data_IF_244128481537
#
_entry.id   IF_244128481537
#
_cell.length_a   1.000
_cell.length_b   1.000
_cell.length_c   1.000
_cell.angle_alpha   90.00
_cell.angle_beta   90.00
_cell.angle_gamma   90.00
#
_symmetry.space_group_name_H-M   'P 1'
#
loop_
_entity.id
_entity.type
_entity.pdbx_description
1 polymer ?
#
# COMPACT_ATOMS: atom_id res chain seq x y z
N UNK A 1 63.19 -55.27 44.39
CA UNK A 1 61.76 -55.51 43.34
C UNK A 1 61.69 -53.52 42.80
N UNK A 2 61.25 -54.00 41.35
CA UNK A 2 61.00 -52.90 40.33
C UNK A 2 59.75 -52.51 40.71
N UNK A 3 58.72 -51.70 40.53
CA UNK A 3 58.28 -50.60 39.17
C UNK A 3 59.28 -49.63 39.35
N UNK A 4 59.57 -49.41 37.21
CA UNK A 4 58.64 -48.60 36.48
C UNK A 4 57.37 -47.84 36.46
N UNK A 5 57.47 -46.89 35.41
CA UNK A 5 56.44 -45.94 34.51
C UNK A 5 57.53 -44.99 33.82
N UNK A 6 57.38 -45.47 32.61
CA UNK A 6 56.70 -45.28 31.41
C UNK A 6 56.45 -43.72 30.84
N UNK A 7 57.31 -43.38 29.99
CA UNK A 7 57.03 -41.99 28.98
C UNK A 7 56.01 -42.14 28.06
N UNK A 8 54.87 -41.22 27.52
CA UNK A 8 54.31 -41.30 26.66
C UNK A 8 55.06 -39.63 25.54
N UNK A 9 55.08 -39.97 24.08
CA UNK A 9 55.41 -39.32 23.03
C UNK A 9 53.83 -38.78 22.85
N UNK A 10 53.68 -37.06 22.86
CA UNK A 10 52.92 -36.60 22.39
C UNK A 10 52.99 -36.32 20.82
N UNK A 11 52.19 -37.13 19.78
CA UNK A 11 52.07 -36.95 18.83
C UNK A 11 50.21 -35.92 18.55
N UNK A 12 51.01 -34.83 17.87
CA UNK A 12 50.02 -33.52 17.25
C UNK A 12 49.72 -34.38 15.91
N UNK A 13 48.80 -35.08 15.70
CA UNK A 13 48.05 -34.92 14.25
C UNK A 13 47.31 -33.80 13.52
N UNK A 14 47.58 -33.55 12.90
CA UNK A 14 47.09 -32.27 12.11
C UNK A 14 46.09 -33.19 10.99
N UNK A 15 44.85 -32.85 11.56
CA UNK A 15 43.76 -33.26 10.86
C UNK A 15 43.18 -32.10 9.99
N UNK A 16 43.35 -32.37 8.28
CA UNK A 16 42.54 -31.40 7.88
C UNK A 16 41.16 -31.77 7.86
N UNK A 17 40.10 -30.50 8.57
CA UNK A 17 38.86 -30.83 8.25
C UNK A 17 38.49 -30.36 7.02
N UNK A 18 38.05 -31.28 6.13
CA UNK A 18 37.50 -30.81 5.01
C UNK A 18 36.17 -30.66 5.35
N UNK A 19 35.37 -29.57 5.88
CA UNK A 19 33.90 -28.97 6.05
C UNK A 19 33.38 -29.69 4.73
N UNK A 20 32.81 -30.56 4.50
CA UNK A 20 31.91 -30.78 3.52
C UNK A 20 30.45 -29.69 3.59
N UNK A 21 30.95 -28.54 3.26
CA UNK A 21 29.18 -27.84 3.35
C UNK A 21 28.67 -28.19 2.44
N UNK A 22 27.68 -29.31 2.95
CA UNK A 22 26.28 -29.51 2.09
C UNK A 22 25.77 -28.16 2.13
N UNK A 23 25.63 -27.80 0.85
CA UNK A 23 24.79 -27.04 0.28
C UNK A 23 23.56 -27.68 -0.08
N UNK A 24 22.17 -27.42 0.89
CA UNK A 24 21.15 -27.91 0.93
C UNK A 24 20.37 -26.89 -0.17
N UNK A 25 20.56 -26.99 -1.55
CA UNK A 25 19.70 -26.03 -3.00
C UNK A 25 18.54 -25.66 -2.34
N UNK A 26 17.65 -24.47 -2.13
CA UNK A 26 16.15 -24.27 -1.51
C UNK A 26 15.65 -24.99 -2.98
N UNK A 27 14.68 -26.15 -2.71
CA UNK A 27 13.74 -26.32 -3.46
C UNK A 27 12.47 -25.21 -3.71
N UNK A 28 11.96 -25.55 -5.39
CA UNK A 28 11.02 -24.63 -5.65
C UNK A 28 10.03 -24.61 -4.73
N UNK A 29 9.74 -23.38 -4.46
CA UNK A 29 8.24 -23.18 -3.70
C UNK A 29 6.84 -23.03 -4.15
N UNK A 30 6.02 -23.76 -3.73
CA UNK A 30 4.81 -24.20 -4.30
C UNK A 30 3.86 -23.23 -3.27
N UNK A 31 3.54 -21.97 -4.02
CA UNK A 31 2.52 -20.90 -3.22
C UNK A 31 0.85 -21.09 -4.29
N UNK A 32 0.22 -20.76 -3.12
CA UNK A 32 -1.27 -21.03 -3.13
C UNK A 32 -1.86 -19.91 -2.53
N UNK A 33 -2.99 -19.30 -3.19
CA UNK A 33 -3.96 -18.16 -3.01
C UNK A 33 -4.75 -18.78 -1.64
N UNK A 34 -4.69 -17.77 0.09
CA UNK A 34 -5.24 -18.14 1.01
C UNK A 34 -6.86 -18.37 0.59
N UNK A 35 -7.54 -17.64 -0.37
CA UNK A 35 -9.11 -17.74 -0.43
C UNK A 35 -9.01 -19.14 -1.70
N UNK A 36 -8.35 -19.71 -2.27
CA UNK A 36 -8.42 -20.81 -3.64
C UNK A 36 -8.55 -20.19 -4.60
N UNK A 37 -8.40 -18.61 -4.77
CA UNK A 37 -8.95 -18.07 -6.07
C UNK A 37 -8.29 -16.86 -6.15
N UNK A 38 -7.22 -16.70 -7.38
CA UNK A 38 -6.69 -15.18 -7.29
C UNK A 38 -7.76 -14.48 -7.19
N UNK A 39 -6.82 -12.66 -7.02
CA UNK A 39 -7.59 -11.40 -6.76
C UNK A 39 -8.50 -10.72 -8.17
N UNK A 40 -9.59 -10.48 -7.70
CA UNK A 40 -10.51 -10.47 -8.52
C UNK A 40 -10.12 -9.39 -9.76
N UNK A 41 -9.30 -8.64 -9.36
CA UNK A 41 -8.66 -7.13 -10.48
C UNK A 41 -7.25 -6.94 -9.45
N UNK A 42 -6.58 -6.39 -11.06
CA UNK A 42 -5.28 -6.22 -10.54
C UNK A 42 -4.81 -5.53 -9.25
N UNK A 43 -3.83 -6.45 -8.67
CA UNK A 43 -3.43 -5.75 -7.26
C UNK A 43 -1.90 -6.52 -6.71
N UNK A 44 -1.28 -5.10 -6.11
CA UNK A 44 -0.50 -5.69 -5.39
C UNK A 44 -0.32 -6.69 -4.46
N UNK A 45 0.45 -7.69 -4.49
CA UNK A 45 0.51 -9.04 -3.40
C UNK A 45 1.86 -8.88 -2.80
N UNK A 46 1.54 -9.08 -1.39
CA UNK A 46 2.95 -9.29 -0.64
C UNK A 46 3.21 -10.43 0.15
N UNK A 47 3.99 -11.85 0.44
CA UNK A 47 4.53 -12.49 1.22
C UNK A 47 5.88 -12.85 1.92
N UNK A 48 5.56 -13.78 2.80
CA UNK A 48 7.02 -14.32 3.21
C UNK A 48 7.37 -15.83 2.93
N UNK A 49 8.39 -16.07 2.78
CA UNK A 49 8.92 -17.47 2.46
C UNK A 49 9.72 -17.70 3.42
N UNK A 50 10.08 -18.79 4.47
CA UNK A 50 11.06 -18.82 5.39
C UNK A 50 12.35 -20.09 4.54
N UNK A 51 13.32 -19.73 4.62
CA UNK A 51 13.83 -20.76 4.44
C UNK A 51 15.16 -21.49 5.38
N UNK A 52 15.52 -22.87 5.35
CA UNK A 52 16.17 -23.53 6.17
C UNK A 52 17.95 -22.98 6.49
N UNK A 53 18.14 -23.10 7.30
CA UNK A 53 19.15 -22.74 7.40
C UNK A 53 20.43 -22.86 6.39
N UNK A 54 22.00 -22.37 5.96
CA UNK A 54 22.78 -22.39 5.21
C UNK A 54 21.97 -22.77 3.38
N UNK A 55 20.75 -22.75 3.19
CA UNK A 55 19.85 -22.95 1.78
C UNK A 55 19.61 -22.01 0.78
N UNK A 56 19.64 -20.56 1.34
CA UNK A 56 19.59 -19.16 0.48
C UNK A 56 20.24 -18.48 0.67
N UNK A 57 21.14 -17.91 -0.02
CA UNK A 57 22.45 -17.38 0.11
C UNK A 57 21.31 -15.95 -0.18
N UNK A 58 22.22 -14.47 1.19
CA UNK A 58 21.78 -13.65 0.67
C UNK A 58 21.88 -12.60 -0.93
N UNK A 59 22.31 -12.97 -1.75
CA UNK A 59 22.16 -12.26 -2.73
C UNK A 59 21.32 -13.20 -3.98
N UNK A 60 20.96 -14.74 -3.22
CA UNK A 60 20.31 -15.10 -4.65
C UNK A 60 18.81 -14.32 -4.82
N UNK A 61 18.54 -14.52 -5.94
CA UNK A 61 17.82 -13.96 -6.98
C UNK A 61 16.36 -15.33 -7.46
N UNK A 62 15.12 -14.70 -7.64
CA UNK A 62 14.16 -15.38 -7.77
C UNK A 62 13.26 -15.23 -9.16
N UNK A 63 13.23 -16.27 -9.45
CA UNK A 63 12.01 -16.27 -10.37
C UNK A 63 10.02 -16.37 -9.66
N UNK A 64 9.01 -16.00 -10.66
CA UNK A 64 7.72 -16.79 -9.88
C UNK A 64 6.97 -16.66 -11.14
N UNK A 65 6.33 -17.98 -11.20
CA UNK A 65 5.77 -18.40 -13.16
C UNK A 65 4.24 -18.92 -11.94
N UNK A 66 3.72 -18.85 -12.68
CA UNK A 66 2.13 -18.89 -12.56
C UNK A 66 2.00 -20.00 -13.23
N UNK A 67 0.95 -21.40 -12.90
CA UNK A 67 0.72 -22.37 -13.05
C UNK A 67 0.52 -22.35 -15.09
N UNK A 68 0.10 -21.20 -15.88
CA UNK A 68 0.42 -21.51 -17.04
C UNK A 68 1.90 -21.60 -17.81
N UNK A 69 2.74 -21.81 -17.18
CA UNK A 69 3.88 -21.40 -17.05
C UNK A 69 4.49 -19.69 -17.37
N UNK A 70 3.79 -18.97 -17.53
CA UNK A 70 3.92 -17.30 -17.43
C UNK A 70 4.61 -16.76 -16.34
N UNK A 71 5.40 -16.11 -16.57
CA UNK A 71 6.67 -15.63 -15.38
C UNK A 71 5.98 -14.30 -15.00
N UNK A 72 6.04 -14.15 -13.86
CA UNK A 72 5.63 -12.92 -13.16
C UNK A 72 6.59 -11.48 -12.61
N UNK A 73 6.11 -10.36 -12.59
CA UNK A 73 7.13 -9.69 -11.98
C UNK A 73 7.31 -9.70 -10.63
N UNK A 74 8.52 -9.77 -10.45
CA UNK A 74 9.02 -10.35 -8.76
C UNK A 74 9.69 -9.19 -8.36
N UNK A 75 9.59 -9.04 -6.99
CA UNK A 75 10.88 -7.97 -6.11
C UNK A 75 10.83 -8.54 -5.23
N UNK A 76 12.19 -9.42 -4.46
CA UNK A 76 12.69 -9.77 -3.07
C UNK A 76 13.09 -9.09 -2.63
N UNK A 77 13.08 -8.72 -0.99
CA UNK A 77 14.17 -8.33 0.10
C UNK A 77 14.04 -9.05 1.28
N UNK A 78 15.28 -9.32 1.84
CA UNK A 78 15.58 -10.03 3.15
C UNK A 78 14.39 -9.29 4.31
N UNK A 79 13.91 -10.45 5.08
CA UNK A 79 13.64 -10.14 6.25
C UNK A 79 14.27 -10.49 7.63
N UNK A 80 14.91 -11.97 7.42
CA UNK A 80 15.66 -12.18 8.45
C UNK A 80 16.61 -13.12 8.01
N UNK A 81 17.82 -13.36 8.47
CA UNK A 81 19.00 -13.50 8.33
C UNK A 81 19.20 -15.06 9.86
N UNK A 82 19.84 -15.84 9.53
CA UNK A 82 20.68 -16.75 10.52
C UNK A 82 22.17 -16.41 10.92
N UNK A 83 22.62 -16.94 11.87
CA UNK A 83 23.99 -16.59 12.37
C UNK A 83 25.12 -16.79 10.98
N UNK A 84 24.43 -17.74 10.53
CA UNK A 84 25.80 -18.08 9.38
C UNK A 84 25.65 -17.06 7.81
N UNK A 85 24.41 -15.91 8.45
CA UNK A 85 24.28 -15.14 7.08
C UNK A 85 23.74 -15.61 5.91
N UNK A 86 23.43 -17.02 5.67
CA UNK A 86 21.84 -17.25 5.13
C UNK A 86 20.44 -16.39 5.43
N UNK A 87 19.58 -16.20 4.08
CA UNK A 87 18.72 -15.93 5.15
C UNK A 87 17.53 -16.88 5.21
N UNK A 88 17.05 -16.25 6.60
CA UNK A 88 15.92 -16.82 7.11
C UNK A 88 14.59 -16.84 6.39
N UNK A 89 14.30 -15.51 5.84
CA UNK A 89 12.69 -15.08 5.61
C UNK A 89 13.57 -14.33 4.52
N UNK A 90 12.51 -14.13 3.60
CA UNK A 90 12.87 -13.09 2.56
C UNK A 90 11.23 -12.49 2.46
N UNK A 91 10.99 -11.36 1.99
CA UNK A 91 9.65 -11.05 1.83
C UNK A 91 9.98 -10.67 0.12
N UNK A 92 8.55 -10.84 -0.70
CA UNK A 92 8.29 -11.35 -2.23
C UNK A 92 7.00 -10.01 -2.26
N UNK A 93 7.15 -9.29 -3.41
CA UNK A 93 6.10 -8.84 -3.77
C UNK A 93 5.84 -9.11 -5.28
N UNK A 94 4.80 -8.96 -5.97
CA UNK A 94 4.13 -9.09 -6.89
C UNK A 94 3.14 -8.22 -7.57
N UNK A 95 2.28 -8.75 -8.92
CA UNK A 95 1.22 -7.77 -9.41
C UNK A 95 0.54 -9.00 -9.87
N UNK A 96 -1.08 -9.21 -9.31
CA UNK A 96 -1.30 -10.34 -9.49
C UNK A 96 -2.70 -10.22 -10.28
N UNK A 97 -3.29 -10.89 -10.92
CA UNK A 97 -4.89 -10.67 -11.30
C UNK A 97 -5.95 -12.06 -11.37
N UNK A 98 -7.01 -11.58 -11.93
CA UNK A 98 -7.42 -12.83 -12.36
C UNK A 98 -7.16 -13.78 -13.32
N UNK A 99 -5.82 -13.60 -13.92
CA UNK A 99 -5.53 -14.44 -14.66
C UNK A 99 -4.23 -14.99 -14.22
N UNK A 100 -3.79 -14.59 -13.28
CA UNK A 100 -3.05 -15.37 -11.80
C UNK A 100 -3.33 -16.26 -11.32
N UNK A 101 -4.12 -17.57 -12.03
CA UNK A 101 -4.32 -18.54 -10.96
C UNK A 101 -3.38 -19.68 -10.75
N UNK A 102 -3.69 -19.85 -9.40
CA UNK A 102 -2.77 -21.04 -8.86
C UNK A 102 -2.71 -22.27 -9.50
N UNK A 103 -1.71 -23.20 -8.68
CA UNK A 103 -0.80 -22.79 -7.82
C UNK A 103 0.73 -22.23 -8.39
N UNK A 104 1.07 -20.69 -7.62
CA UNK A 104 2.29 -20.12 -8.25
C UNK A 104 4.08 -20.95 -7.76
N UNK A 105 4.56 -20.84 -8.61
CA UNK A 105 5.97 -21.60 -8.02
C UNK A 105 6.83 -20.63 -7.86
N UNK A 106 7.59 -19.97 -6.84
CA UNK A 106 9.20 -19.51 -6.78
C UNK A 106 10.46 -20.88 -6.82
N UNK A 107 10.94 -19.85 -7.45
CA UNK A 107 12.37 -20.54 -8.09
C UNK A 107 13.86 -19.94 -7.75
N UNK A 108 15.17 -20.44 -7.37
CA UNK A 108 16.00 -19.90 -8.03
C UNK A 108 16.32 -19.29 -9.32
N UNK A 109 16.26 -18.12 -9.60
CA UNK A 109 16.30 -17.81 -11.05
C UNK A 109 16.84 -16.25 -11.20
N UNK A 110 17.66 -15.93 -12.40
CA UNK A 110 17.15 -14.60 -12.85
C UNK A 110 16.05 -14.26 -13.62
N UNK A 111 15.92 -12.88 -12.71
CA UNK A 111 14.29 -12.86 -13.26
C UNK A 111 14.80 -12.36 -14.72
N UNK A 112 14.15 -12.64 -15.71
CA UNK A 112 14.20 -11.75 -17.30
C UNK A 112 13.35 -10.53 -16.90
N UNK A 113 13.79 -9.27 -18.10
CA UNK A 113 13.28 -7.97 -17.99
C UNK A 113 11.82 -7.84 -17.77
N UNK A 114 11.52 -7.51 -17.12
CA UNK A 114 10.20 -7.34 -17.14
C UNK A 114 8.93 -6.80 -18.09
N UNK A 115 8.91 -7.27 -18.86
CA UNK A 115 8.24 -6.64 -20.01
C UNK A 115 6.38 -6.11 -19.17
N UNK A 116 6.73 -4.75 -18.90
CA UNK A 116 5.48 -4.24 -18.25
C UNK A 116 5.70 -2.63 -17.59
N UNK A 117 4.65 -2.44 -17.06
CA UNK A 117 4.81 -1.05 -16.06
C UNK A 117 5.90 -1.40 -14.97
N UNK A 118 6.80 -0.33 -14.47
CA UNK A 118 7.51 -0.24 -13.32
C UNK A 118 7.33 0.77 -12.30
N UNK A 119 7.30 0.50 -10.92
CA UNK A 119 7.06 1.61 -10.24
C UNK A 119 8.76 2.51 -10.20
N UNK A 120 8.16 3.95 -10.17
CA UNK A 120 9.29 4.70 -10.07
C UNK A 120 9.41 5.65 -8.90
N UNK A 121 10.71 5.72 -8.52
CA UNK A 121 10.62 6.72 -7.33
C UNK A 121 11.96 7.38 -7.66
N UNK A 122 11.19 9.20 -7.35
CA UNK A 122 12.07 9.98 -7.25
C UNK A 122 11.99 10.90 -5.93
N UNK A 123 13.06 11.12 -5.71
CA UNK A 123 13.18 11.81 -4.14
C UNK A 123 13.74 13.37 -4.86
N UNK A 124 13.23 14.51 -4.18
CA UNK A 124 14.08 15.70 -4.01
C UNK A 124 14.26 16.44 -2.91
N UNK A 125 14.16 17.42 -2.93
CA UNK A 125 14.77 18.48 -1.50
C UNK A 125 13.19 18.88 -0.97
N UNK A 126 11.85 18.48 -1.54
CA UNK A 126 11.06 19.43 -1.33
C UNK A 126 9.79 18.04 -0.97
N UNK A 127 10.13 16.78 -1.73
CA UNK A 127 9.13 15.95 -1.45
C UNK A 127 9.75 14.49 -2.09
N UNK A 128 8.72 13.74 -2.26
CA UNK A 128 8.67 12.32 -3.30
C UNK A 128 7.66 12.02 -4.10
N UNK A 129 8.04 11.68 -5.65
CA UNK A 129 7.02 11.53 -6.82
C UNK A 129 7.24 9.90 -6.56
N UNK A 130 6.16 9.39 -6.39
CA UNK A 130 5.79 7.95 -7.28
C UNK A 130 4.98 7.69 -7.89
N UNK A 131 5.64 6.98 -9.51
CA UNK A 131 5.09 6.98 -10.35
C UNK A 131 4.91 5.50 -10.99
N UNK A 132 3.73 4.80 -10.95
CA UNK A 132 3.38 3.24 -11.18
C UNK A 132 3.12 2.73 -12.47
N UNK A 133 3.52 3.71 -13.21
CA UNK A 133 2.80 3.41 -14.58
C UNK A 133 1.67 4.05 -15.36
N UNK A 134 0.74 3.85 -14.41
CA UNK A 134 -0.53 4.33 -14.60
C UNK A 134 -1.53 5.34 -13.20
N UNK A 135 -0.99 5.33 -12.22
CA UNK A 135 -0.80 6.48 -10.81
C UNK A 135 0.48 7.26 -10.80
N UNK A 136 0.59 9.00 -10.67
CA UNK A 136 1.50 9.26 -10.15
C UNK A 136 0.69 10.11 -8.84
N UNK A 137 1.62 9.86 -7.70
CA UNK A 137 1.65 10.43 -6.80
C UNK A 137 2.76 11.52 -5.88
N UNK A 138 2.60 12.55 -5.18
CA UNK A 138 3.35 13.05 -4.89
C UNK A 138 3.35 13.76 -3.34
N UNK A 139 3.93 13.11 -2.86
CA UNK A 139 4.58 13.51 -1.11
C UNK A 139 5.15 14.46 -0.86
N UNK A 140 5.15 15.72 0.11
CA UNK A 140 5.60 16.48 0.39
C UNK A 140 7.04 15.72 1.71
N UNK A 141 7.84 16.18 1.63
CA UNK A 141 8.64 15.68 2.43
C UNK A 141 8.27 16.00 4.26
N UNK A 142 7.54 17.25 4.63
CA UNK A 142 6.86 17.92 5.27
C UNK A 142 5.72 18.62 5.23
N UNK A 143 4.59 19.09 6.33
CA UNK A 143 3.75 19.60 6.22
C UNK A 143 1.91 19.31 6.46
N UNK A 144 1.26 19.76 6.00
CA UNK A 144 -0.22 19.58 6.59
C UNK A 144 -0.72 18.30 5.40
N UNK A 145 0.10 18.44 4.28
CA UNK A 145 -0.43 17.01 3.55
C UNK A 145 0.31 15.81 3.33
N UNK A 146 -0.43 14.59 3.39
CA UNK A 146 -0.04 13.34 3.84
C UNK A 146 0.18 13.35 2.31
N UNK A 147 -0.68 13.24 1.27
CA UNK A 147 -0.21 13.22 -0.20
C UNK A 147 -0.74 14.41 -1.02
N UNK A 148 0.55 15.10 -1.78
CA UNK A 148 0.17 16.34 -1.79
C UNK A 148 -0.68 16.53 -3.44
N UNK A 149 -1.01 15.16 -4.17
CA UNK A 149 -1.45 15.47 -5.22
C UNK A 149 -1.25 13.48 -5.96
N UNK A 150 -2.34 13.36 -6.44
CA UNK A 150 -2.63 12.19 -6.92
C UNK A 150 -3.26 12.46 -8.47
N UNK A 151 -2.44 11.62 -9.49
CA UNK A 151 -2.72 12.18 -10.66
C UNK A 151 -2.77 10.60 -11.47
N UNK A 152 -3.65 10.72 -12.86
CA UNK A 152 -4.39 9.51 -13.43
C UNK A 152 -3.98 9.59 -15.08
N UNK A 153 -3.43 9.09 -15.84
CA UNK A 153 -2.83 9.84 -17.42
C UNK A 153 -2.36 11.20 -17.27
N UNK A 154 -1.93 11.77 -16.33
CA UNK A 154 -1.59 13.13 -16.03
C UNK A 154 -2.21 14.08 -15.81
N UNK A 155 -3.84 13.45 -15.46
CA UNK A 155 -4.59 14.66 -15.22
C UNK A 155 -4.20 14.29 -13.67
N UNK A 156 -4.57 15.32 -12.83
CA UNK A 156 -4.80 15.54 -11.12
C UNK A 156 -6.21 14.87 -10.69
N UNK A 157 -6.27 13.85 -9.87
CA UNK A 157 -7.78 13.66 -9.56
C UNK A 157 -7.91 13.47 -8.23
N UNK A 158 -7.27 13.86 -6.99
CA UNK A 158 -6.85 14.04 -5.72
C UNK A 158 -5.62 14.92 -5.83
N UNK A 159 -6.30 16.18 -4.46
CA UNK A 159 -5.47 17.00 -3.85
C UNK A 159 -5.16 17.00 -2.15
N UNK A 160 -3.94 17.56 -1.71
CA UNK A 160 -4.41 17.88 -0.46
C UNK A 160 -4.87 16.62 0.52
N UNK A 161 -4.73 15.92 0.16
CA UNK A 161 -4.83 14.27 1.17
C UNK A 161 -4.14 14.79 2.42
N UNK A 162 -5.05 15.14 3.28
CA UNK A 162 -5.00 15.18 5.22
C UNK A 162 -5.79 14.10 5.54
N UNK A 163 -4.80 13.97 7.13
CA UNK A 163 -5.34 13.13 8.00
C UNK A 163 -6.21 14.80 9.00
N UNK A 164 -7.14 14.21 9.74
CA UNK A 164 -7.83 15.02 10.29
C UNK A 164 -8.89 14.56 11.60
N UNK A 165 -8.57 14.68 12.76
CA UNK A 165 -8.99 14.59 13.83
C UNK A 165 -9.68 16.08 14.63
N UNK A 166 -11.04 15.46 15.07
CA UNK A 166 -12.10 16.08 16.01
C UNK A 166 -12.07 15.74 17.28
N UNK A 167 -11.16 17.01 18.19
CA UNK A 167 -11.29 16.38 19.55
C UNK A 167 -12.55 17.29 20.35
N UNK A 168 -13.10 16.40 21.61
CA UNK A 168 -13.86 17.29 21.96
C UNK A 168 -12.89 16.90 23.43
N UNK A 169 -13.60 18.23 24.43
CA UNK A 169 -12.90 18.40 25.37
C UNK A 169 -14.09 18.03 26.75
N UNK A 170 -14.06 16.60 27.04
CA UNK A 170 -14.61 16.04 28.39
C UNK A 170 -15.95 15.27 26.89
N UNK A 171 -16.67 13.95 27.45
CA UNK A 171 -17.92 12.88 27.12
C UNK A 171 -18.79 14.19 26.50
N UNK A 172 -19.77 13.64 26.13
CA UNK A 172 -20.81 14.22 25.95
C UNK A 172 -21.98 14.30 26.95
N UNK A 173 -22.11 15.31 27.81
CA UNK A 173 -22.77 15.65 28.90
C UNK A 173 -24.61 15.58 28.75
N UNK A 174 -25.35 16.29 29.29
CA UNK A 174 -26.61 16.47 29.37
C UNK A 174 -26.75 17.56 27.78
N UNK A 175 -28.03 16.99 27.14
CA UNK A 175 -28.45 17.33 25.92
C UNK A 175 -28.03 19.13 25.70
N UNK A 176 -28.55 20.05 26.72
CA UNK A 176 -27.97 21.55 26.73
C UNK A 176 -26.80 21.54 26.70
N UNK A 177 -25.75 20.84 26.58
CA UNK A 177 -24.38 20.69 26.99
C UNK A 177 -23.80 20.48 25.75
N UNK A 178 -22.76 21.52 25.13
CA UNK A 178 -22.34 21.54 24.06
C UNK A 178 -20.52 21.74 24.21
N UNK A 179 -19.93 20.17 24.56
CA UNK A 179 -18.51 20.46 24.94
C UNK A 179 -17.77 21.21 23.61
N UNK A 180 -16.60 21.75 23.68
CA UNK A 180 -15.89 22.33 22.89
C UNK A 180 -15.19 21.69 22.06
N UNK A 181 -14.96 21.49 20.68
CA UNK A 181 -14.73 21.11 19.47
C UNK A 181 -14.18 21.87 18.88
N UNK A 182 -12.67 20.88 18.20
CA UNK A 182 -11.96 21.32 17.71
C UNK A 182 -10.83 20.28 16.88
N UNK A 183 -10.84 21.14 15.98
CA UNK A 183 -10.47 20.14 14.20
C UNK A 183 -8.73 20.58 14.52
N UNK A 184 -7.91 19.12 14.42
CA UNK A 184 -6.35 19.20 14.26
C UNK A 184 -6.39 18.59 13.01
N UNK A 185 -5.02 18.99 12.62
CA UNK A 185 -4.78 18.50 10.71
C UNK A 185 -3.54 17.50 11.14
N UNK A 186 -3.53 16.67 10.68
CA UNK A 186 -1.89 15.90 10.93
C UNK A 186 -1.11 16.98 9.97
N UNK A 187 0.15 16.90 10.23
CA UNK A 187 1.51 17.10 10.16
C UNK A 187 2.63 16.25 10.04
N UNK A 188 3.22 16.13 8.65
CA UNK A 188 4.16 15.18 8.37
C UNK A 188 5.64 16.00 8.93
N UNK A 189 6.14 15.32 9.55
CA UNK A 189 7.82 15.62 9.79
C UNK A 189 8.72 15.18 9.24
N UNK A 190 8.20 13.61 8.74
CA UNK A 190 9.27 12.74 8.41
C UNK A 190 8.70 12.23 7.20
N UNK A 191 9.45 12.16 6.35
CA UNK A 191 8.91 10.87 4.96
C UNK A 191 10.10 9.91 4.80
N UNK A 192 10.06 8.64 5.15
CA UNK A 192 11.16 7.57 4.68
C UNK A 192 10.70 6.75 3.53
N UNK A 193 11.40 6.81 2.50
CA UNK A 193 11.30 5.80 1.46
C UNK A 193 11.83 4.37 2.02
N UNK A 194 10.87 3.91 2.42
CA UNK A 194 11.43 2.22 2.91
C UNK A 194 11.49 1.25 2.10
N UNK A 195 11.04 1.60 0.72
CA UNK A 195 11.52 0.11 -0.51
C UNK A 195 11.38 1.29 -1.50
N UNK A 196 12.39 0.83 -2.48
CA UNK A 196 12.27 1.39 -3.82
C UNK A 196 12.44 0.21 -5.03
N UNK A 197 11.76 -0.40 -5.01
CA UNK A 197 11.98 -1.45 -6.25
C UNK A 197 11.23 -1.18 -7.73
N UNK A 198 11.58 -2.21 -8.94
CA UNK A 198 10.18 -1.74 -9.65
C UNK A 198 8.93 -2.59 -9.89
N UNK A 199 8.82 -3.19 -8.90
CA UNK A 199 7.43 -3.92 -8.73
C UNK A 199 6.72 -3.09 -7.24
N UNK A 200 7.27 -2.88 -6.25
CA UNK A 200 6.45 -2.48 -5.13
C UNK A 200 7.44 -1.04 -4.68
N UNK A 201 7.30 -0.03 -4.33
CA UNK A 201 7.50 0.79 -3.63
C UNK A 201 6.43 1.29 -2.25
N UNK A 202 7.51 1.38 -0.94
CA UNK A 202 6.73 1.89 0.32
C UNK A 202 7.15 3.17 1.00
N UNK A 203 6.17 4.19 0.97
CA UNK A 203 6.64 5.27 1.60
C UNK A 203 6.22 5.41 3.17
N UNK A 204 6.93 5.67 4.39
CA UNK A 204 6.86 6.01 5.71
C UNK A 204 6.76 7.47 5.75
N UNK A 205 5.18 7.49 6.59
CA UNK A 205 5.40 8.88 7.00
C UNK A 205 5.07 8.86 8.32
N UNK A 206 5.46 10.25 9.13
CA UNK A 206 5.48 10.06 10.27
C UNK A 206 5.25 11.72 10.75
N UNK A 207 4.53 11.59 12.30
CA UNK A 207 3.92 13.09 12.30
C UNK A 207 3.00 13.17 13.73
N UNK A 208 2.44 14.45 13.39
CA UNK A 208 1.44 14.89 14.88
C UNK A 208 0.42 15.40 14.34
N UNK A 209 -0.74 15.25 14.98
CA UNK A 209 -2.34 16.04 14.83
C UNK A 209 -1.65 17.57 15.27
N UNK A 210 -1.70 18.41 14.46
CA UNK A 210 -1.48 20.05 15.26
C UNK A 210 -3.22 20.52 15.09
N UNK A 211 -3.29 21.27 16.24
CA UNK A 211 -4.52 22.19 16.27
C UNK A 211 -4.62 23.41 15.41
N UNK A 212 -6.21 23.74 14.72
CA UNK A 212 -6.10 24.73 14.16
C UNK A 212 -6.26 25.95 14.59
N UNK A 213 -6.31 26.06 16.13
CA UNK A 213 -6.53 27.30 16.54
C UNK A 213 -5.34 27.42 17.62
N UNK A 214 -4.67 26.74 18.13
CA UNK A 214 -3.36 26.87 19.26
C UNK A 214 -2.33 26.49 18.87
N UNK A 215 -1.33 26.09 19.46
CA UNK A 215 0.07 25.38 18.96
C UNK A 215 -0.11 24.07 19.55
N UNK A 216 -1.20 23.42 19.87
CA UNK A 216 -0.78 22.11 20.06
C UNK A 216 -0.61 20.92 19.70
N UNK A 217 0.02 20.18 19.58
CA UNK A 217 0.26 19.30 18.92
C UNK A 217 0.28 17.64 19.86
N UNK A 218 -0.79 16.43 19.37
CA UNK A 218 -0.69 15.21 19.93
C UNK A 218 -1.15 14.20 19.10
N UNK A 219 -1.26 12.75 19.53
CA UNK A 219 -2.46 11.88 18.45
C UNK A 219 -0.73 11.77 17.52
N UNK A 220 0.16 11.21 17.83
CA UNK A 220 1.47 10.98 16.64
C UNK A 220 1.02 9.65 15.68
N UNK A 221 0.88 9.83 14.74
CA UNK A 221 0.70 9.11 13.41
C UNK A 221 2.26 8.10 13.10
N UNK A 222 2.14 7.28 12.41
CA UNK A 222 2.99 6.33 11.40
C UNK A 222 1.94 6.31 10.34
N UNK A 223 2.23 6.39 8.87
CA UNK A 223 1.20 6.10 7.92
C UNK A 223 2.01 5.35 6.82
N UNK A 224 1.73 4.11 6.32
CA UNK A 224 2.44 3.69 5.16
C UNK A 224 1.57 3.57 3.69
N UNK A 225 2.61 4.19 3.16
CA UNK A 225 1.95 3.86 1.79
C UNK A 225 2.20 3.08 0.85
N UNK A 226 2.12 1.91 0.30
CA UNK A 226 1.99 1.27 -0.49
C UNK A 226 2.04 1.12 -2.16
N UNK A 227 3.01 1.25 -3.17
CA UNK A 227 2.24 1.52 -4.45
C UNK A 227 3.02 0.04 -5.19
N UNK A 228 2.13 0.09 -6.40
CA UNK A 228 2.96 -1.16 -7.42
C UNK A 228 2.52 -0.77 -8.43
N UNK A 229 3.81 -1.53 -8.98
CA UNK A 229 3.82 -1.28 -10.62
C UNK A 229 2.08 -1.76 -11.46
N UNK A 230 2.02 -0.70 -12.19
CA UNK A 230 0.86 -0.64 -12.51
C UNK A 230 -0.65 -0.81 -12.23
N UNK A 231 -0.78 -0.42 -11.04
CA UNK A 231 -1.63 -0.27 -10.20
C UNK A 231 -2.30 1.06 -9.71
N UNK A 232 -3.63 1.66 -10.32
CA UNK A 232 -4.10 3.18 -9.48
C UNK A 232 -4.37 3.22 -8.11
N UNK A 233 -4.32 2.03 -7.65
CA UNK A 233 -5.15 1.83 -5.96
C UNK A 233 -3.24 2.25 -5.27
N UNK A 234 -3.38 2.72 -4.27
CA UNK A 234 -2.57 3.05 -3.18
C UNK A 234 -3.27 2.34 -1.82
N UNK A 235 -2.38 1.12 -1.28
CA UNK A 235 -2.72 1.10 0.39
C UNK A 235 -2.09 2.08 0.85
N UNK A 236 -2.83 2.02 2.12
CA UNK A 236 -2.55 3.16 3.26
C UNK A 236 -3.02 2.05 4.45
N UNK A 237 -2.28 2.44 5.21
CA UNK A 237 -1.82 1.66 6.66
C UNK A 237 -1.99 2.89 7.34
N UNK A 238 -2.70 3.62 8.55
CA UNK A 238 -2.65 4.34 9.40
C UNK A 238 -2.12 3.97 11.12
N UNK A 239 -1.34 4.30 11.42
CA UNK A 239 -1.58 4.04 13.22
C UNK A 239 -1.85 4.80 13.72
N UNK A 240 -1.97 5.31 14.66
CA UNK A 240 -2.19 5.93 15.62
C UNK A 240 -1.96 6.15 16.81
N UNK A 241 -1.41 7.22 17.79
CA UNK A 241 -0.74 6.57 19.04
C UNK A 241 -1.35 7.79 20.22
N UNK A 242 -2.29 6.96 20.96
CA UNK A 242 -3.16 7.84 21.45
C UNK A 242 -2.22 8.26 22.94
N UNK A 243 -1.87 9.52 22.70
CA UNK A 243 -0.94 10.56 24.13
C UNK A 243 -2.28 11.53 24.93
N UNK A 244 -2.92 11.66 24.69
CA UNK A 244 -3.72 12.66 25.68
C UNK A 244 -4.34 12.17 26.64
N UNK A 245 -5.00 13.01 27.65
CA UNK A 245 -5.21 12.84 28.81
C UNK A 245 -6.65 12.20 28.76
N UNK A 246 -6.72 11.05 29.19
CA UNK A 246 -8.50 10.14 29.00
C UNK A 246 -9.36 10.91 30.13
N UNK A 247 -9.30 11.84 30.39
CA UNK A 247 -10.63 12.66 31.10
C UNK A 247 -11.02 13.61 30.46
N UNK A 248 -10.06 14.34 29.44
CA UNK A 248 -10.63 15.28 28.66
C UNK A 248 -10.71 15.72 27.39
N UNK A 249 -9.65 14.35 26.65
CA UNK A 249 -9.31 14.13 25.45
C UNK A 249 -10.23 13.26 24.60
N UNK A 250 -11.15 13.42 24.07
CA UNK A 250 -12.39 12.56 23.91
C UNK A 250 -12.18 12.88 21.80
N UNK A 251 -12.51 11.80 21.30
CA UNK A 251 -11.65 11.67 20.05
C UNK A 251 -13.13 11.76 19.24
N UNK A 252 -13.77 12.81 18.29
CA UNK A 252 -14.96 12.34 18.40
C UNK A 252 -15.36 12.46 16.46
N UNK A 253 -13.75 12.35 15.90
CA UNK A 253 -13.82 12.23 14.90
C UNK A 253 -12.44 11.60 14.27
N UNK A 254 -12.00 10.79 13.28
CA UNK A 254 -10.40 10.47 12.97
C UNK A 254 -10.43 10.40 11.53
N UNK A 255 -10.42 10.71 10.56
CA UNK A 255 -10.36 10.49 9.19
C UNK A 255 -9.36 10.89 8.45
N UNK A 256 -9.07 10.76 7.01
CA UNK A 256 -8.87 11.07 5.84
C UNK A 256 -9.43 11.84 4.47
N UNK A 257 -9.31 13.29 4.52
CA UNK A 257 -10.33 14.38 3.92
C UNK A 257 -9.02 14.51 2.45
N UNK A 258 -9.48 14.54 0.84
CA UNK A 258 -8.75 14.96 -0.05
C UNK A 258 -9.90 16.17 -0.64
N UNK A 259 -9.23 16.88 -1.20
CA UNK A 259 -9.46 17.74 -2.14
C UNK A 259 -9.98 17.25 -3.99
N UNK A 260 -10.93 17.56 -4.15
CA UNK A 260 -10.90 16.36 -5.63
C UNK A 260 -11.56 17.88 -6.90
N UNK A 261 -10.45 17.65 -7.63
CA UNK A 261 -10.77 18.83 -9.03
C UNK A 261 -12.16 19.04 -9.55
N UNK A 262 -13.42 18.79 -9.42
CA UNK A 262 -14.32 18.62 -10.10
C UNK A 262 -14.41 19.39 -11.15
N UNK A 263 -14.17 19.43 -12.48
CA UNK A 263 -13.52 20.24 -13.80
C UNK A 263 -15.09 19.83 -14.27
N UNK A 264 -16.18 19.01 -14.49
CA UNK A 264 -17.27 18.50 -15.50
C UNK A 264 -18.19 19.79 -15.10
N UNK A 265 -19.65 19.96 -16.00
CA UNK A 265 -20.63 20.01 -15.13
C UNK A 265 -21.41 19.32 -14.15
N UNK A 266 -22.07 20.04 -13.54
CA UNK A 266 -22.88 19.33 -12.17
C UNK A 266 -23.70 18.08 -12.34
N UNK A 267 -23.68 17.92 -13.69
CA UNK A 267 -25.11 16.71 -14.27
C UNK A 267 -23.72 16.09 -14.42
N UNK A 268 -22.58 15.99 -14.70
CA UNK A 268 -21.38 14.96 -15.09
C UNK A 268 -20.58 14.84 -13.88
N UNK A 269 -20.84 15.07 -12.55
CA UNK A 269 -20.39 15.18 -11.59
C UNK A 269 -21.30 13.80 -10.92
N UNK A 270 -20.74 13.06 -10.23
CA UNK A 270 -21.31 11.28 -9.77
C UNK A 270 -20.08 11.32 -8.30
N UNK A 271 -21.50 10.68 -7.53
CA UNK A 271 -21.02 10.04 -5.73
C UNK A 271 -21.67 8.56 -6.18
N UNK A 272 -20.81 7.79 -5.38
CA UNK A 272 -20.85 6.14 -5.48
C UNK A 272 -20.89 6.16 -3.86
N UNK A 273 -21.30 5.18 -3.40
CA UNK A 273 -20.99 4.76 -1.91
C UNK A 273 -21.13 2.91 -2.20
N UNK A 274 -20.56 2.21 -1.95
CA UNK A 274 -20.44 0.73 -1.71
C UNK A 274 -21.58 0.49 -0.79
N UNK A 275 -22.69 -0.56 -1.05
CA UNK A 275 -23.20 -0.83 0.19
C UNK A 275 -23.24 -2.25 0.16
N UNK A 276 -24.63 -3.02 0.59
CA UNK A 276 -24.46 -4.18 1.37
C UNK A 276 -24.28 -5.22 -0.23
N UNK A 277 -23.62 -6.73 0.38
CA UNK A 277 -23.96 -7.70 -0.82
C UNK A 277 -23.43 -7.42 -1.78
N UNK A 278 -22.23 -6.34 -2.59
CA UNK A 278 -21.52 -5.64 -3.47
C UNK A 278 -22.22 -4.71 -4.15
N UNK A 279 -23.91 -4.28 -3.86
CA UNK A 279 -24.44 -3.14 -4.02
C UNK A 279 -23.65 -1.97 -4.09
N UNK A 280 -24.01 -0.90 -5.41
CA UNK A 280 -23.26 0.50 -5.50
C UNK A 280 -24.37 1.32 -5.42
N UNK A 281 -24.63 2.29 -4.36
CA UNK A 281 -25.37 3.07 -4.67
C UNK A 281 -24.58 4.32 -5.63
N UNK A 282 -25.19 5.29 -6.60
CA UNK A 282 -24.70 5.40 -7.44
C UNK A 282 -25.92 6.57 -7.94
N UNK A 283 -25.37 8.01 -7.74
CA UNK A 283 -25.79 8.96 -8.60
C UNK A 283 -24.93 10.15 -8.85
N UNK A 284 -26.07 10.98 -9.91
CA UNK A 284 -25.31 12.59 -10.04
C UNK A 284 -25.53 13.19 -9.40
N UNK A 285 -24.43 14.53 -9.33
CA UNK A 285 -24.32 15.90 -8.02
C UNK A 285 -26.22 16.25 -8.31
N UNK A 286 -26.47 16.44 -10.29
CA UNK A 286 -27.76 17.18 -10.64
C UNK A 286 -28.85 15.93 -11.20
N UNK A 287 -29.79 15.37 -11.09
CA UNK A 287 -30.35 14.25 -12.18
C UNK A 287 -30.96 15.08 -13.04
N UNK A 288 -30.60 14.27 -14.20
CA UNK A 288 -31.47 15.04 -15.07
C UNK A 288 -32.66 14.10 -15.57
N UNK A 289 -32.99 13.76 -14.72
CA UNK A 289 -34.45 13.08 -14.48
C UNK A 289 -35.63 14.26 -13.54
N UNK A 290 -36.59 14.33 -14.21
CA UNK A 290 -37.59 15.10 -12.86
C UNK A 290 -39.12 14.86 -12.58
N UNK A 291 -39.57 15.33 -11.54
CA UNK A 291 -40.74 14.62 -11.15
C UNK A 291 -42.05 15.02 -12.31
N UNK A 292 -42.47 13.69 -11.93
CA UNK A 292 -43.62 13.04 -13.17
C UNK A 292 -43.38 12.35 -14.42
N UNK A 293 -41.87 12.10 -14.61
CA UNK A 293 -41.21 11.46 -15.68
C UNK A 293 -40.55 11.83 -16.77
N UNK A 294 -40.67 13.54 -16.89
CA UNK A 294 -39.99 14.36 -17.49
C UNK A 294 -38.28 14.14 -17.56
N UNK A 295 -37.89 13.41 -18.55
CA UNK A 295 -36.23 13.27 -19.01
C UNK A 295 -35.91 14.20 -20.08
N UNK A 296 -34.54 14.36 -19.46
CA UNK A 296 -33.65 15.09 -20.55
C UNK A 296 -33.21 13.88 -21.77
N UNK A 297 -33.46 14.06 -22.96
CA UNK A 297 -32.88 13.29 -23.90
C UNK A 297 -32.04 14.10 -24.67
N UNK A 298 -31.38 13.32 -25.84
CA UNK A 298 -30.03 13.53 -26.32
C UNK A 298 -30.36 14.67 -27.20
N UNK A 299 -29.83 15.60 -27.98
CA UNK A 299 -30.14 15.97 -28.85
C UNK A 299 -29.81 15.69 -30.25
N UNK A 300 -29.40 14.42 -30.51
CA UNK A 300 -29.48 14.24 -31.56
C UNK A 300 -30.70 13.01 -31.44
N UNK A 301 -31.30 12.80 -30.90
CA UNK A 301 -32.98 11.88 -30.91
C UNK A 301 -32.45 10.48 -30.40
N UNK A 302 -31.59 9.85 -29.56
CA UNK A 302 -30.96 8.89 -29.38
C UNK A 302 -31.53 8.39 -28.06
N UNK A 303 -32.25 9.02 -27.78
CA UNK A 303 -33.22 8.66 -26.22
C UNK A 303 -32.95 9.32 -25.20
N UNK A 304 -33.46 8.79 -23.75
CA UNK A 304 -33.27 9.57 -22.76
C UNK A 304 -31.75 9.45 -21.79
N UNK A 305 -30.91 10.58 -21.76
CA UNK A 305 -29.86 10.76 -20.70
C UNK A 305 -29.83 10.40 -19.98
N UNK A 306 -30.48 9.90 -18.72
CA UNK A 306 -30.63 9.40 -17.66
C UNK A 306 -29.77 7.97 -17.19
N UNK A 307 -30.33 7.25 -18.42
CA UNK A 307 -29.62 5.63 -17.85
C UNK A 307 -28.33 5.64 -17.84
N UNK A 308 -27.48 6.35 -19.57
CA UNK A 308 -26.26 6.95 -19.34
C UNK A 308 -25.34 7.69 -18.11
N UNK A 309 -26.20 8.48 -17.54
CA UNK A 309 -26.05 9.44 -16.13
C UNK A 309 -25.39 8.69 -15.07
N UNK A 310 -26.52 7.84 -14.88
CA UNK A 310 -26.26 6.99 -13.73
C UNK A 310 -25.01 5.78 -13.76
N UNK A 311 -24.87 5.34 -14.80
CA UNK A 311 -23.70 4.94 -15.57
C UNK A 311 -22.61 5.54 -15.19
N UNK A 312 -22.52 6.78 -15.07
CA UNK A 312 -21.35 7.65 -14.76
C UNK A 312 -20.56 8.18 -15.95
N UNK A 313 -21.67 7.74 -17.13
CA UNK A 313 -21.00 8.46 -18.71
C UNK A 313 -21.05 9.96 -18.99
N UNK A 314 -19.93 10.48 -19.33
CA UNK A 314 -20.45 11.74 -19.82
C UNK A 314 -21.56 12.52 -20.54
N UNK A 315 -22.70 13.40 -20.00
CA UNK A 315 -24.47 13.61 -21.01
C UNK A 315 -23.86 14.92 -20.96
N UNK A 316 -24.32 15.24 -22.16
CA UNK A 316 -24.40 16.87 -23.03
C UNK A 316 -24.20 17.70 -21.91
N UNK A 317 -23.48 19.14 -22.57
CA UNK A 317 -23.88 20.10 -21.08
C UNK A 317 -25.04 21.06 -21.28
N UNK A 318 -25.68 21.14 -20.32
CA UNK A 318 -26.85 22.29 -20.51
C UNK A 318 -26.27 23.36 -21.29
N UNK A 319 -26.89 23.80 -22.29
CA UNK A 319 -26.97 25.44 -22.85
C UNK A 319 -27.92 26.27 -22.34
#
# INVERSE_FOLDING_TARGET
MNPCRLSIPTRIALASFTALVCTVAAAPVELNWLGGAPAPTGTGVSWGVPWPKGAVKKEQRFVLTAASGQALPLQSWPLAYWPDGSLKWSGFATVAGPETSGPLTLAEGTPGETTGARVRVRQSDTGVEVDTGRLTARVTNWGGALIDSLAIGGREVARSGRLVCLLQDGPDGAVEESPRREKYVGRTTRVTVEQAGPVRAVLKLEGKHKAAGSSREWLPFVVRLYFFAGQESVRLVHTVIYDGDDQRDFIRGLGLEFGVPLREELQNRHVRFAGEDGGLWAEPIQPLVGRGGRGVFHPDGSGNVYPAQLEGRRVPNRT
#
